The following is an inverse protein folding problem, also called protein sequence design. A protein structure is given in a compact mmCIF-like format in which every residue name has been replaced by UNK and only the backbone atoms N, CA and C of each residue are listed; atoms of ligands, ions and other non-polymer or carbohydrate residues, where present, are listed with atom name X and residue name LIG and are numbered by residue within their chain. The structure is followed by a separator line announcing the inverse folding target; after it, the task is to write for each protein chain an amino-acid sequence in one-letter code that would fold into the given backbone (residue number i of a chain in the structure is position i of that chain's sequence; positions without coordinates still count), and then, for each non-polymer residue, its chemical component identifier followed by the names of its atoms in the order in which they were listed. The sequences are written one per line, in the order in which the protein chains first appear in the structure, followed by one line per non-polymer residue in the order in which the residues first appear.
data_IF_375410572781
#
_entry.id   IF_375410572781
#
_cell.length_a   1.000
_cell.length_b   1.000
_cell.length_c   1.000
_cell.angle_alpha   90.00
_cell.angle_beta   90.00
_cell.angle_gamma   90.00
#
_symmetry.space_group_name_H-M   'P 1'
#
loop_
_entity.id
_entity.type
_entity.pdbx_description
1 polymer ?
#
# COMPACT_ATOMS: atom_id res chain seq x y z
N UNK A 1 5.07 7.96 4.42
CA UNK A 1 5.12 9.30 3.22
C UNK A 1 4.06 9.58 3.28
N UNK A 2 3.55 10.67 4.27
CA UNK A 2 2.85 11.85 4.34
C UNK A 2 2.71 12.97 3.40
N UNK A 3 1.31 12.57 2.71
CA UNK A 3 1.43 13.93 1.62
C UNK A 3 0.67 14.85 2.40
N UNK A 4 1.24 16.18 3.33
CA UNK A 4 -0.41 17.20 4.01
C UNK A 4 -0.24 17.74 2.08
N UNK A 5 -0.99 17.56 1.49
CA UNK A 5 -1.97 18.16 0.37
C UNK A 5 -2.89 19.04 1.27
N UNK A 6 -2.92 20.12 1.91
CA UNK A 6 -3.51 21.30 2.03
C UNK A 6 -3.78 21.97 0.45
N UNK A 7 -4.92 21.45 0.18
CA UNK A 7 -5.48 22.41 -1.21
C UNK A 7 -6.59 22.98 -1.84
N UNK A 8 -5.96 24.08 -1.55
CA UNK A 8 -7.34 25.16 -1.74
C UNK A 8 -7.29 25.58 -3.31
N UNK A 9 -8.16 24.03 -4.47
CA UNK A 9 -8.27 23.88 -5.12
C UNK A 9 -9.67 24.72 -6.21
N UNK A 10 -9.48 25.62 -7.02
CA UNK A 10 -10.58 25.56 -8.00
C UNK A 10 -11.26 24.48 -8.81
N UNK A 11 -12.37 24.69 -9.21
CA UNK A 11 -12.73 23.48 -10.02
C UNK A 11 -11.90 22.66 -11.25
N UNK A 12 -11.41 23.30 -11.92
CA UNK A 12 -10.12 22.99 -12.87
C UNK A 12 -9.32 22.14 -11.98
N UNK A 13 -8.63 22.80 -11.12
CA UNK A 13 -7.73 22.16 -10.77
C UNK A 13 -8.01 20.16 -10.10
N UNK A 14 -9.21 20.76 -9.47
CA UNK A 14 -9.78 19.13 -8.72
C UNK A 14 -9.87 18.39 -10.30
N UNK A 15 -10.09 18.66 -11.45
CA UNK A 15 -10.21 18.18 -12.19
C UNK A 15 -8.95 16.90 -12.69
N UNK A 16 -8.02 17.86 -12.19
CA UNK A 16 -6.72 17.49 -12.79
C UNK A 16 -6.40 16.45 -11.97
N UNK A 17 -6.53 16.74 -10.83
CA UNK A 17 -6.27 15.64 -9.95
C UNK A 17 -6.99 14.36 -9.97
N UNK A 18 -8.27 14.69 -10.10
CA UNK A 18 -8.94 13.30 -10.59
C UNK A 18 -7.88 12.44 -11.48
N UNK A 19 -7.77 12.86 -12.25
CA UNK A 19 -7.20 12.37 -13.81
C UNK A 19 -5.47 12.19 -12.60
N UNK A 20 -5.18 12.72 -12.49
CA UNK A 20 -3.75 12.38 -12.31
C UNK A 20 -3.97 11.03 -10.98
N UNK A 21 -5.17 10.92 -9.96
CA UNK A 21 -5.20 10.05 -8.86
C UNK A 21 -5.81 9.09 -9.45
N UNK A 22 -6.95 9.01 -11.30
CA UNK A 22 -6.89 7.23 -12.10
C UNK A 22 -5.53 6.60 -12.18
N UNK A 23 -4.55 7.77 -12.64
CA UNK A 23 -3.45 7.21 -13.20
C UNK A 23 -2.59 6.81 -11.87
N UNK A 24 -2.38 7.30 -10.97
CA UNK A 24 -1.72 6.93 -9.69
C UNK A 24 -2.47 5.36 -9.56
N UNK A 25 -3.67 5.12 -9.42
CA UNK A 25 -4.65 4.21 -9.02
C UNK A 25 -4.18 2.83 -9.87
N UNK A 26 -4.01 2.99 -11.20
CA UNK A 26 -4.12 2.06 -12.26
C UNK A 26 -2.36 1.62 -12.57
N UNK A 27 -1.44 2.50 -12.57
CA UNK A 27 0.20 2.24 -11.97
C UNK A 27 0.97 1.45 -10.90
N UNK A 28 -0.06 1.94 -9.70
CA UNK A 28 0.45 1.59 -8.59
C UNK A 28 -0.19 0.85 -7.36
N UNK A 29 -1.69 1.14 -7.43
CA UNK A 29 -2.59 0.75 -6.75
C UNK A 29 -3.64 -0.82 -6.92
N UNK A 30 -4.31 -1.07 -8.25
CA UNK A 30 -4.76 -1.78 -8.61
C UNK A 30 -3.97 -3.14 -8.74
N UNK A 31 -5.19 -4.30 -9.14
CA UNK A 31 -4.43 -5.80 -8.65
C UNK A 31 -3.60 -5.79 -9.27
N UNK A 32 -3.23 -5.75 -10.78
CA UNK A 32 -2.40 -6.09 -11.55
C UNK A 32 -1.55 -4.72 -12.24
N UNK A 33 -1.42 -3.72 -10.85
CA UNK A 33 -0.74 -2.07 -11.94
C UNK A 33 0.55 -2.83 -12.01
N UNK A 34 1.53 -2.36 -12.46
CA UNK A 34 2.87 -2.88 -13.04
C UNK A 34 4.12 -2.51 -11.85
N UNK A 35 3.94 -1.21 -11.34
CA UNK A 35 4.69 -0.57 -9.94
C UNK A 35 4.06 -1.04 -8.60
N UNK A 36 3.32 -2.10 -8.40
CA UNK A 36 2.26 -2.19 -7.19
C UNK A 36 3.47 -2.94 -6.05
N UNK A 37 3.70 -2.26 -5.06
CA UNK A 37 4.46 -3.09 -4.20
C UNK A 37 3.48 -2.38 -2.53
N UNK A 38 2.73 -3.69 -2.31
CA UNK A 38 2.25 -3.90 -1.25
C UNK A 38 2.73 -5.05 -0.31
N UNK A 39 2.56 -4.23 1.50
CA UNK A 39 3.12 -5.26 2.46
C UNK A 39 2.13 -4.75 3.55
N UNK A 40 1.68 -6.52 4.46
CA UNK A 40 0.33 -5.81 5.01
C UNK A 40 1.36 -6.71 6.17
N UNK A 41 0.42 -6.34 7.52
CA UNK A 41 0.69 -6.80 8.62
C UNK A 41 -0.72 -7.68 9.55
N UNK A 42 -0.92 -8.99 9.57
CA UNK A 42 -1.59 -9.39 10.17
C UNK A 42 -1.43 -9.67 11.17
N UNK A 43 -2.67 -8.86 12.63
CA UNK A 43 -2.38 -9.11 14.17
C UNK A 43 -3.48 -10.08 14.53
N UNK A 44 -3.43 -11.71 15.22
CA UNK A 44 -4.28 -12.11 15.30
C UNK A 44 -4.75 -12.12 17.16
N UNK A 45 -6.10 -11.99 16.96
CA UNK A 45 -6.40 -12.67 18.50
C UNK A 45 -6.11 -13.88 18.94
N UNK A 46 -6.11 -13.73 20.18
CA UNK A 46 -5.51 -14.88 20.87
C UNK A 46 -6.83 -15.98 21.40
N UNK A 47 -8.19 -14.90 21.35
CA UNK A 47 -9.24 -15.71 21.75
C UNK A 47 -9.74 -16.58 21.10
N UNK A 48 -9.54 -16.61 19.39
CA UNK A 48 -9.05 -17.53 18.18
C UNK A 48 -7.96 -17.91 18.27
N UNK A 49 -8.09 -18.96 19.20
CA UNK A 49 -7.10 -20.21 19.14
C UNK A 49 -7.44 -21.47 17.56
N UNK A 50 -6.46 -21.75 17.60
CA UNK A 50 -5.80 -22.10 16.44
C UNK A 50 -6.36 -21.76 15.12
N UNK A 51 -5.87 -20.62 14.24
CA UNK A 51 -5.27 -20.67 13.00
C UNK A 51 -3.53 -20.38 13.02
N UNK A 52 -3.02 -21.70 13.31
CA UNK A 52 -1.76 -21.90 12.39
C UNK A 52 -2.11 -20.70 10.95
N UNK A 53 -1.13 -19.83 10.51
CA UNK A 53 -0.71 -19.38 9.51
C UNK A 53 -0.19 -20.33 8.86
N UNK A 54 -0.69 -21.45 8.62
CA UNK A 54 -0.16 -22.99 8.18
C UNK A 54 0.46 -21.96 7.06
N UNK A 55 2.13 -22.39 6.91
CA UNK A 55 2.97 -21.95 5.16
C UNK A 55 1.48 -23.13 4.35
N UNK A 56 0.83 -22.57 3.67
CA UNK A 56 -0.08 -22.99 2.22
C UNK A 56 0.85 -22.38 1.52
N UNK A 57 2.14 -23.28 0.96
CA UNK A 57 2.71 -23.32 -0.16
C UNK A 57 1.14 -23.15 -1.22
N UNK A 58 1.03 -22.32 -1.72
CA UNK A 58 0.62 -22.33 -3.01
C UNK A 58 -0.87 -22.50 -3.51
N UNK A 59 -1.47 -23.51 -2.09
CA UNK A 59 -2.89 -23.74 -2.24
C UNK A 59 -3.61 -22.46 -1.76
N UNK A 60 -4.29 -21.70 -2.62
CA UNK A 60 -5.87 -20.88 -2.77
C UNK A 60 -6.62 -21.23 -1.72
N UNK A 61 -6.50 -20.49 -0.54
CA UNK A 61 -7.83 -20.82 0.39
C UNK A 61 -8.90 -20.07 0.08
N UNK A 62 -9.72 -21.08 -0.56
CA UNK A 62 -10.38 -21.12 -1.49
C UNK A 62 -11.53 -20.95 0.15
N UNK A 63 -12.01 -19.61 0.58
CA UNK A 63 -12.78 -19.00 1.82
C UNK A 63 -14.38 -19.78 1.19
N UNK A 64 -14.81 -20.59 0.86
CA UNK A 64 -15.96 -21.38 0.99
C UNK A 64 -16.59 -20.06 1.22
N UNK A 65 -17.49 -19.82 -0.12
CA UNK A 65 -18.49 -18.64 0.03
C UNK A 65 -19.51 -18.98 0.68
N UNK A 66 -19.80 -18.47 1.84
CA UNK A 66 -21.13 -19.28 2.70
C UNK A 66 -22.48 -18.26 2.16
N UNK A 67 -22.93 -18.71 1.69
CA UNK A 67 -24.42 -18.33 0.93
C UNK A 67 -24.83 -17.38 1.72
N UNK A 68 -24.71 -16.97 2.51
CA UNK A 68 -25.60 -15.89 3.51
C UNK A 68 -25.58 -14.93 2.68
N UNK A 69 -27.12 -14.35 1.10
CA UNK A 69 -27.60 -12.79 1.96
C UNK A 69 -27.06 -11.56 1.50
N UNK A 70 -25.72 -11.36 0.97
CA UNK A 70 -24.71 -10.14 1.15
C UNK A 70 -24.33 -9.47 -0.10
N UNK A 71 -24.96 -8.24 0.12
CA UNK A 71 -24.90 -7.40 -1.17
C UNK A 71 -23.70 -6.73 -1.21
N UNK A 72 -22.56 -7.68 -0.75
CA UNK A 72 -21.23 -7.65 -1.16
C UNK A 72 -20.72 -7.88 -2.53
N UNK A 73 -20.10 -6.87 -2.94
CA UNK A 73 -19.15 -6.98 -4.12
C UNK A 73 -18.47 -7.59 -3.99
N UNK A 74 -17.90 -8.77 -5.08
CA UNK A 74 -17.03 -9.71 -5.44
C UNK A 74 -15.77 -9.30 -5.25
N UNK A 75 -14.63 -10.17 -4.38
CA UNK A 75 -13.65 -9.96 -3.64
C UNK A 75 -12.90 -10.55 -5.27
N UNK A 76 -11.64 -9.55 -5.67
CA UNK A 76 -10.92 -9.72 -6.80
C UNK A 76 -9.77 -10.84 -6.04
N UNK A 77 -9.76 -11.76 -7.39
CA UNK A 77 -8.47 -12.82 -7.06
C UNK A 77 -7.29 -12.29 -6.74
N UNK A 78 -6.45 -12.61 -5.37
CA UNK A 78 -5.47 -11.88 -5.14
C UNK A 78 -3.97 -13.05 -5.19
N UNK A 79 -2.75 -12.70 -5.80
CA UNK A 79 -1.52 -13.62 -5.93
C UNK A 79 -1.35 -14.16 -4.93
N UNK A 80 -0.51 -15.09 -4.55
CA UNK A 80 -0.01 -16.01 -3.23
C UNK A 80 0.86 -15.14 -2.61
N UNK A 81 0.72 -14.56 -1.26
CA UNK A 81 1.60 -13.99 -0.60
C UNK A 81 3.17 -14.39 -0.51
N UNK A 82 3.97 -13.48 -0.24
CA UNK A 82 5.11 -13.98 0.81
C UNK A 82 5.13 -13.60 1.68
N UNK A 83 5.18 -14.79 3.03
CA UNK A 83 5.42 -15.11 4.30
C UNK A 83 6.63 -14.96 4.95
N UNK A 84 6.80 -13.20 5.12
CA UNK A 84 8.09 -13.04 6.24
C UNK A 84 8.28 -13.44 7.52
N UNK A 85 8.99 -14.62 7.82
CA UNK A 85 9.49 -15.30 8.81
C UNK A 85 10.18 -14.11 9.63
N UNK A 86 11.46 -13.74 8.86
CA UNK A 86 11.88 -12.57 9.44
C UNK A 86 12.49 -11.38 9.35
N UNK A 87 12.42 -10.28 9.81
CA UNK A 87 11.98 -9.18 9.61
C UNK A 87 13.36 -8.81 9.11
N UNK A 88 14.42 -9.33 9.63
CA UNK A 88 16.22 -8.98 9.54
C UNK A 88 16.77 -9.30 8.24
N UNK A 89 15.97 -10.32 7.51
CA UNK A 89 16.55 -11.29 6.65
C UNK A 89 15.49 -10.46 5.56
N UNK A 90 14.50 -10.37 5.56
CA UNK A 90 13.49 -9.62 4.84
C UNK A 90 14.29 -7.90 4.23
N UNK A 91 14.63 -7.15 5.45
CA UNK A 91 15.45 -6.25 5.18
C UNK A 91 16.58 -5.87 4.58
N UNK A 92 17.26 -6.99 4.78
CA UNK A 92 18.72 -7.41 4.25
C UNK A 92 19.02 -7.09 2.75
N UNK A 93 17.30 -7.93 2.38
CA UNK A 93 17.33 -8.15 0.52
C UNK A 93 16.71 -7.25 0.47
N UNK A 94 16.42 -6.06 0.65
CA UNK A 94 15.25 -4.86 0.24
C UNK A 94 15.87 -3.86 0.26
N UNK A 95 16.69 -3.22 -1.31
CA UNK A 95 16.80 -1.97 -1.48
C UNK A 95 16.48 -0.65 -0.81
N UNK A 96 16.95 0.19 -0.07
CA UNK A 96 16.61 1.22 0.44
C UNK A 96 16.66 2.16 -0.40
N UNK A 97 15.56 3.15 0.24
CA UNK A 97 14.86 4.48 -1.00
C UNK A 97 16.18 5.44 -0.57
N UNK A 98 16.51 6.10 -1.65
CA UNK A 98 17.30 7.28 -1.16
C UNK A 98 17.06 8.56 -0.24
N UNK A 99 17.68 9.06 0.22
CA UNK A 99 17.17 10.33 1.20
C UNK A 99 16.69 11.54 0.68
N UNK A 100 15.76 11.90 0.72
CA UNK A 100 14.94 13.14 0.40
C UNK A 100 16.04 14.49 0.28
N UNK A 101 16.13 15.07 -1.17
CA UNK A 101 17.58 15.98 -1.07
C UNK A 101 16.95 17.36 0.12
N UNK A 102 17.43 17.55 0.25
CA UNK A 102 17.63 18.79 1.40
C UNK A 102 17.06 20.39 0.67
N UNK A 103 15.63 20.96 1.18
CA UNK A 103 15.79 22.07 0.55
C UNK A 103 16.16 23.06 1.23
N UNK A 104 17.44 23.87 0.20
CA UNK A 104 17.42 24.95 0.87
C UNK A 104 17.11 26.29 0.43
N UNK A 105 16.61 27.55 1.19
CA UNK A 105 16.02 28.96 0.26
C UNK A 105 17.36 29.73 0.22
N UNK A 106 17.82 29.91 -0.39
CA UNK A 106 19.24 30.66 -0.41
C UNK A 106 18.91 32.09 -0.57
N UNK A 107 17.17 32.76 -0.73
CA UNK A 107 16.87 33.99 -0.43
C UNK A 107 16.85 34.03 0.85
N UNK A 108 16.42 33.32 1.82
CA UNK A 108 15.86 33.34 3.25
C UNK A 108 16.89 33.04 4.04
N UNK A 109 18.06 32.48 3.93
CA UNK A 109 19.25 32.13 3.94
C UNK A 109 20.39 33.42 4.37
N UNK A 110 19.91 34.31 3.40
CA UNK A 110 20.79 35.51 3.52
C UNK A 110 20.57 36.99 4.47
N UNK A 111 19.21 36.61 5.31
CA UNK A 111 19.13 37.90 6.06
C UNK A 111 19.56 37.46 7.43
N UNK A 112 20.84 36.65 8.07
CA UNK A 112 21.20 36.91 9.45
C UNK A 112 22.39 37.06 9.42
N UNK A 113 23.10 37.69 8.55
CA UNK A 113 24.43 37.76 8.35
C UNK A 113 25.00 39.48 8.56
#
# INVERSE_FOLDING_TARGET
MYCDLSICASGEKLNILFKIAHEIALDRIAVGAPYRKKFSIHVVSSVNGEKELTETNGEKQTTETTEDGNNLLPSPELPPPMVVTSVAEFKRDMGLYPLPRPYIDLQKARSKL
#
